data_IF_359467100716
#
_entry.id   IF_359467100716
#
_cell.length_a   1.000
_cell.length_b   1.000
_cell.length_c   1.000
_cell.angle_alpha   90.00
_cell.angle_beta   90.00
_cell.angle_gamma   90.00
#
_symmetry.space_group_name_H-M   'P 1'
#
loop_
_entity.id
_entity.type
_entity.pdbx_description
1 polymer ?
#
# COMPACT_ATOMS: atom_id res chain seq x y z
N UNK A 1 -11.36 19.63 -18.77
CA UNK A 1 -12.59 19.14 -18.67
C UNK A 1 -12.77 17.77 -19.49
N UNK A 2 -12.24 17.68 -20.58
CA UNK A 2 -12.10 15.96 -21.31
C UNK A 2 -11.75 14.48 -20.64
N UNK A 3 -10.21 15.20 -19.73
CA UNK A 3 -9.74 14.00 -19.50
C UNK A 3 -10.26 13.44 -18.09
N UNK A 4 -11.20 14.69 -17.51
CA UNK A 4 -11.65 13.94 -16.30
C UNK A 4 -12.92 13.09 -16.64
N UNK A 5 -13.38 13.36 -17.81
CA UNK A 5 -14.70 12.26 -18.37
C UNK A 5 -14.36 10.88 -18.85
N UNK A 6 -12.91 10.88 -19.17
CA UNK A 6 -12.23 9.43 -19.78
C UNK A 6 -11.83 9.52 -18.38
N UNK A 7 -11.88 9.59 -17.61
CA UNK A 7 -11.65 8.69 -15.86
C UNK A 7 -13.15 8.25 -15.73
N UNK A 8 -14.19 9.09 -15.90
CA UNK A 8 -15.40 8.38 -15.69
C UNK A 8 -15.79 7.58 -16.83
N UNK A 9 -15.32 7.30 -17.34
CA UNK A 9 -15.54 6.20 -18.42
C UNK A 9 -15.55 4.70 -18.25
N UNK A 10 -16.13 4.60 -17.76
CA UNK A 10 -16.91 3.10 -17.71
C UNK A 10 -15.87 2.00 -16.47
N UNK A 11 -17.11 2.79 -15.02
CA UNK A 11 -17.15 1.69 -14.16
C UNK A 11 -17.75 0.64 -14.64
N UNK A 12 -17.28 -0.13 -15.38
CA UNK A 12 -17.76 -1.49 -15.80
C UNK A 12 -18.92 -1.89 -14.49
N UNK A 13 -20.25 -2.11 -14.64
CA UNK A 13 -20.82 -2.55 -13.38
C UNK A 13 -20.81 -3.94 -13.11
N UNK A 14 -20.21 -4.34 -11.90
CA UNK A 14 -19.82 -5.69 -11.79
C UNK A 14 -20.48 -6.59 -12.56
N UNK A 15 -22.27 -6.21 -12.60
CA UNK A 15 -23.02 -7.33 -13.79
C UNK A 15 -22.75 -7.10 -15.02
N UNK A 16 -21.82 -6.29 -15.76
CA UNK A 16 -21.69 -6.49 -17.31
C UNK A 16 -20.55 -7.22 -17.56
N UNK A 17 -19.46 -7.07 -16.22
CA UNK A 17 -18.38 -7.71 -16.43
C UNK A 17 -18.38 -9.19 -15.82
N UNK A 18 -19.73 -9.46 -15.13
CA UNK A 18 -19.99 -10.98 -14.82
C UNK A 18 -20.94 -11.57 -16.27
N UNK A 19 -21.84 -10.91 -17.02
CA UNK A 19 -22.55 -11.59 -18.03
C UNK A 19 -21.20 -11.69 -19.49
N UNK A 20 -20.50 -10.32 -19.17
CA UNK A 20 -19.56 -10.84 -20.83
C UNK A 20 -18.57 -12.19 -19.90
N UNK A 21 -18.43 -12.46 -19.07
CA UNK A 21 -17.74 -13.49 -18.49
C UNK A 21 -18.51 -14.61 -18.76
N UNK A 22 -19.62 -14.79 -18.25
CA UNK A 22 -20.54 -15.92 -18.56
C UNK A 22 -21.09 -16.00 -20.25
N UNK A 23 -21.17 -15.15 -20.84
CA UNK A 23 -21.27 -15.33 -22.39
C UNK A 23 -20.10 -15.74 -23.08
N UNK A 24 -18.69 -15.14 -22.69
CA UNK A 24 -17.46 -15.95 -23.11
C UNK A 24 -17.45 -17.43 -23.05
N UNK A 25 -17.55 -18.13 -21.95
CA UNK A 25 -17.86 -18.98 -21.17
C UNK A 25 -18.15 -20.22 -21.84
N UNK A 26 -19.58 -20.04 -22.38
CA UNK A 26 -20.34 -20.43 -23.38
C UNK A 26 -20.02 -20.79 -24.43
N UNK A 27 -19.66 -19.22 -25.24
CA UNK A 27 -18.82 -19.47 -26.65
C UNK A 27 -17.49 -20.57 -26.74
N UNK A 28 -16.84 -20.10 -25.29
CA UNK A 28 -15.83 -21.40 -25.75
C UNK A 28 -16.21 -22.75 -25.18
N UNK A 29 -16.85 -23.11 -24.76
CA UNK A 29 -17.52 -24.61 -24.72
C UNK A 29 -18.24 -24.97 -26.02
N UNK A 30 -19.06 -23.85 -26.42
CA UNK A 30 -19.95 -24.45 -27.79
C UNK A 30 -18.30 -24.81 -28.94
N UNK A 31 -17.66 -23.50 -29.06
CA UNK A 31 -16.81 -23.62 -29.93
C UNK A 31 -15.43 -24.97 -29.46
N UNK A 32 -15.57 -25.14 -28.45
CA UNK A 32 -14.94 -26.78 -28.09
C UNK A 32 -15.54 -27.93 -28.83
N UNK A 33 -16.65 -27.98 -28.20
CA UNK A 33 -17.63 -29.25 -28.70
C UNK A 33 -17.94 -28.89 -30.07
N UNK A 34 -18.00 -27.89 -30.51
CA UNK A 34 -18.19 -28.11 -32.39
C UNK A 34 -16.92 -28.60 -32.76
N UNK A 35 -15.50 -28.12 -32.41
CA UNK A 35 -14.53 -28.70 -33.33
C UNK A 35 -14.13 -29.66 -32.84
N UNK A 36 -14.54 -30.20 -31.27
CA UNK A 36 -15.09 -32.32 -31.23
C UNK A 36 -15.15 -32.94 -31.89
N UNK A 37 -16.05 -32.70 -32.29
CA UNK A 37 -17.95 -32.77 -32.99
C UNK A 37 -17.01 -33.27 -34.72
N UNK A 38 -16.47 -31.88 -34.85
CA UNK A 38 -15.78 -32.24 -36.52
C UNK A 38 -15.38 -32.85 -36.76
N UNK A 39 -14.44 -33.30 -35.76
CA UNK A 39 -13.03 -34.11 -35.89
C UNK A 39 -13.68 -35.59 -35.43
N UNK A 40 -14.52 -35.43 -34.53
CA UNK A 40 -14.80 -36.64 -33.78
C UNK A 40 -15.81 -37.62 -34.53
N UNK A 41 -16.63 -36.61 -34.88
CA UNK A 41 -18.30 -37.13 -36.05
C UNK A 41 -19.57 -37.54 -34.94
N UNK A 42 -18.86 -37.96 -34.00
CA UNK A 42 -19.51 -37.87 -32.62
C UNK A 42 -20.07 -37.11 -31.57
N UNK A 43 -21.34 -37.00 -31.63
CA UNK A 43 -22.03 -35.81 -30.91
C UNK A 43 -21.64 -35.81 -29.07
N UNK A 44 -21.75 -37.62 -28.76
CA UNK A 44 -21.62 -38.31 -27.54
C UNK A 44 -20.36 -37.77 -26.99
N UNK A 45 -19.15 -37.91 -28.11
CA UNK A 45 -17.44 -37.93 -27.57
C UNK A 45 -17.00 -36.49 -27.47
N UNK A 46 -17.98 -35.33 -28.53
CA UNK A 46 -17.95 -33.86 -28.05
C UNK A 46 -18.47 -33.68 -26.94
N UNK A 47 -19.81 -33.90 -26.66
CA UNK A 47 -20.11 -33.41 -25.34
C UNK A 47 -19.09 -33.61 -23.96
N UNK A 48 -18.59 -35.22 -24.05
CA UNK A 48 -18.09 -35.91 -22.76
C UNK A 48 -16.44 -35.15 -22.72
N UNK A 49 -16.03 -35.40 -23.71
CA UNK A 49 -14.58 -34.28 -23.83
C UNK A 49 -14.75 -32.83 -23.90
N UNK A 50 -15.73 -32.19 -24.52
CA UNK A 50 -15.61 -30.53 -23.98
C UNK A 50 -16.19 -30.26 -22.35
N UNK A 51 -16.68 -31.01 -22.13
CA UNK A 51 -16.93 -30.63 -20.24
C UNK A 51 -16.12 -31.12 -19.93
N UNK A 52 -15.04 -32.53 -19.85
CA UNK A 52 -14.24 -32.74 -19.06
C UNK A 52 -13.19 -31.70 -19.18
N UNK A 53 -12.91 -31.14 -20.17
CA UNK A 53 -11.60 -30.34 -20.83
C UNK A 53 -11.78 -29.01 -19.83
N UNK A 54 -12.96 -28.74 -19.90
CA UNK A 54 -13.44 -26.71 -19.07
C UNK A 54 -13.49 -27.12 -17.60
N UNK A 55 -13.68 -28.58 -17.47
CA UNK A 55 -13.64 -28.91 -15.79
C UNK A 55 -11.59 -29.14 -15.00
N UNK A 56 -11.75 -30.25 -15.99
CA UNK A 56 -10.31 -29.89 -15.42
C UNK A 56 -8.97 -28.77 -15.37
N UNK A 57 -10.10 -27.68 -16.64
CA UNK A 57 -9.25 -26.45 -16.74
C UNK A 57 -9.43 -25.49 -15.66
N UNK A 58 -10.72 -25.60 -15.39
CA UNK A 58 -11.07 -25.03 -13.95
C UNK A 58 -10.56 -25.65 -12.49
N UNK A 59 -10.23 -26.73 -12.52
CA UNK A 59 -9.62 -27.22 -11.45
C UNK A 59 -8.32 -27.09 -11.60
N UNK A 60 -7.09 -27.16 -12.46
CA UNK A 60 -6.35 -26.52 -12.98
C UNK A 60 -5.95 -25.26 -12.24
N UNK A 61 -6.94 -24.28 -12.56
CA UNK A 61 -6.69 -23.09 -12.32
C UNK A 61 -6.88 -22.16 -10.66
N UNK A 62 -7.51 -23.31 -10.37
CA UNK A 62 -8.31 -23.17 -8.99
C UNK A 62 -6.54 -23.58 -8.43
N UNK A 63 -6.35 -24.74 -8.36
CA UNK A 63 -4.47 -25.10 -7.92
C UNK A 63 -3.39 -24.18 -8.44
N UNK A 64 -3.74 -23.84 -9.37
CA UNK A 64 -2.36 -22.49 -9.64
C UNK A 64 -3.03 -21.27 -8.72
N UNK A 65 -4.19 -20.69 -8.87
CA UNK A 65 -3.87 -19.53 -7.85
C UNK A 65 -3.99 -20.01 -6.28
N UNK A 66 -4.00 -21.17 -6.00
CA UNK A 66 -4.40 -21.60 -4.81
C UNK A 66 -2.32 -21.29 -3.86
N UNK A 67 -1.84 -22.12 -4.77
CA UNK A 67 -0.30 -22.37 -4.77
C UNK A 67 0.11 -20.52 -4.93
N UNK A 68 0.05 -20.55 -6.18
CA UNK A 68 0.12 -19.15 -6.28
C UNK A 68 0.46 -17.33 -5.15
N UNK A 69 -1.40 -18.04 -4.65
CA UNK A 69 -1.46 -16.97 -3.30
C UNK A 69 -0.45 -17.42 -2.25
N UNK A 70 -0.48 -18.86 -1.81
CA UNK A 70 0.42 -19.67 -0.90
C UNK A 70 1.84 -18.82 -1.05
N UNK A 71 2.63 -18.61 -2.02
CA UNK A 71 3.62 -18.32 -2.64
C UNK A 71 3.96 -16.72 -2.86
N UNK A 72 2.81 -15.94 -3.36
CA UNK A 72 3.42 -15.03 -3.78
C UNK A 72 2.64 -13.55 -2.32
N UNK A 73 2.07 -14.66 -1.32
CA UNK A 73 1.67 -13.63 -0.16
C UNK A 73 3.11 -13.79 0.82
N UNK A 74 3.73 -14.43 0.96
CA UNK A 74 4.80 -14.82 1.90
C UNK A 74 5.90 -13.55 1.33
N UNK A 75 6.04 -13.70 0.20
CA UNK A 75 6.85 -12.42 -0.61
C UNK A 75 6.53 -11.26 -0.61
N UNK A 76 5.39 -10.74 -0.39
CA UNK A 76 4.91 -9.32 -0.22
C UNK A 76 4.76 -9.23 0.82
N UNK A 77 4.85 -9.76 2.11
CA UNK A 77 4.26 -9.57 3.68
C UNK A 77 5.94 -9.33 3.87
N UNK A 78 6.72 -10.12 3.53
CA UNK A 78 8.13 -9.66 3.81
C UNK A 78 8.66 -7.99 3.55
N UNK A 79 8.18 -7.87 2.08
CA UNK A 79 8.38 -6.81 1.52
C UNK A 79 8.35 -5.17 2.16
N UNK A 80 7.20 -5.79 2.74
CA UNK A 80 6.20 -4.30 3.16
C UNK A 80 6.27 -4.14 4.60
N UNK A 81 6.86 -5.25 5.58
CA UNK A 81 7.02 -5.45 6.72
C UNK A 81 9.12 -4.58 6.51
N UNK A 82 9.93 -5.25 5.42
CA UNK A 82 11.11 -4.45 5.54
C UNK A 82 10.87 -2.88 5.26
N UNK A 83 10.44 -2.43 4.47
CA UNK A 83 9.81 -1.08 4.17
C UNK A 83 9.33 -0.27 4.72
N UNK A 84 8.44 -1.05 5.62
CA UNK A 84 7.91 -0.30 7.00
C UNK A 84 9.14 0.42 8.33
N UNK A 85 9.79 -0.86 8.11
CA UNK A 85 10.74 -0.92 9.23
C UNK A 85 11.61 0.25 8.90
N UNK A 86 11.58 0.19 7.48
CA UNK A 86 12.91 1.42 7.09
C UNK A 86 12.29 2.78 6.83
N UNK A 87 11.11 3.19 6.77
CA UNK A 87 10.49 4.18 6.72
C UNK A 87 10.28 4.94 8.21
N UNK A 88 9.82 3.67 9.16
CA UNK A 88 9.94 4.32 10.81
C UNK A 88 11.37 4.39 10.96
N UNK A 89 12.16 3.85 10.20
CA UNK A 89 13.63 4.53 11.10
C UNK A 89 13.97 5.36 10.88
N UNK A 90 13.87 5.68 9.10
CA UNK A 90 14.45 6.96 8.46
C UNK A 90 13.29 8.26 9.17
N UNK A 91 12.33 8.05 9.79
CA UNK A 91 11.33 9.30 10.06
C UNK A 91 12.01 9.49 11.57
N UNK A 92 12.36 8.26 12.65
CA UNK A 92 13.26 8.89 13.76
C UNK A 92 14.47 9.64 13.75
N UNK A 93 15.62 9.00 12.84
CA UNK A 93 16.88 9.53 12.46
C UNK A 93 16.49 11.25 11.64
N UNK A 94 15.49 11.50 11.16
CA UNK A 94 15.31 12.46 10.38
C UNK A 94 14.88 13.48 11.70
N UNK A 95 14.39 12.97 12.37
CA UNK A 95 13.13 13.76 13.60
C UNK A 95 14.16 14.24 14.73
N UNK A 96 15.40 13.30 15.04
CA UNK A 96 16.36 13.77 15.53
C UNK A 96 17.17 15.01 15.49
N UNK A 97 17.78 14.81 13.60
CA UNK A 97 18.41 15.57 13.56
C UNK A 97 17.68 16.93 13.41
N UNK A 98 16.36 16.87 12.92
CA UNK A 98 15.77 18.11 13.11
C UNK A 98 15.90 18.65 14.45
N UNK A 99 15.21 18.36 15.35
CA UNK A 99 15.32 18.24 16.84
C UNK A 99 16.62 18.83 17.37
N UNK A 100 17.87 18.55 17.02
CA UNK A 100 19.40 18.52 17.16
C UNK A 100 19.53 20.10 16.94
N UNK A 101 19.25 19.97 15.70
CA UNK A 101 19.45 21.25 14.76
C UNK A 101 18.90 22.99 15.10
N UNK A 102 17.47 22.52 15.74
CA UNK A 102 16.75 23.43 15.87
C UNK A 102 17.10 23.65 17.58
N UNK A 103 17.77 22.42 17.89
CA UNK A 103 18.68 23.02 20.01
C UNK A 103 19.52 24.07 19.59
N UNK A 104 20.32 24.34 18.37
CA UNK A 104 21.51 24.76 18.01
C UNK A 104 20.80 26.21 17.23
N UNK A 105 20.02 26.19 16.98
CA UNK A 105 19.47 27.22 15.99
C UNK A 105 19.09 28.62 17.03
N UNK A 106 19.53 29.83 17.28
CA UNK A 106 18.97 30.80 17.59
C UNK A 106 18.02 32.03 17.12
N UNK A 107 17.28 32.19 17.65
CA UNK A 107 16.21 32.70 17.58
C UNK A 107 15.65 34.13 18.26
N UNK A 108 15.83 34.99 17.84
CA UNK A 108 15.32 36.41 18.64
C UNK A 108 13.94 36.56 18.30
N UNK A 109 12.83 36.13 17.50
CA UNK A 109 11.16 36.34 17.33
C UNK A 109 10.71 35.61 18.52
N UNK A 110 9.51 36.03 19.04
CA UNK A 110 9.41 35.29 20.41
C UNK A 110 8.48 33.97 20.31
N UNK A 111 7.57 34.35 18.74
CA UNK A 111 6.66 33.84 18.29
C UNK A 111 7.73 32.30 17.62
N UNK A 112 8.60 32.31 17.40
CA UNK A 112 9.63 31.36 16.82
C UNK A 112 10.02 30.41 17.91
N UNK A 113 10.44 31.03 18.90
CA UNK A 113 10.40 30.22 20.30
C UNK A 113 9.37 29.46 20.99
N UNK A 114 8.40 29.94 20.73
CA UNK A 114 7.34 29.40 21.48
C UNK A 114 7.06 27.97 20.68
N UNK A 115 6.89 28.40 18.90
CA UNK A 115 6.79 26.98 18.39
C UNK A 115 7.89 25.71 18.31
N UNK A 116 8.87 26.45 18.51
CA UNK A 116 10.33 25.47 18.55
C UNK A 116 9.83 24.56 19.78
N UNK A 117 9.69 25.40 20.73
CA UNK A 117 9.27 24.90 22.28
C UNK A 117 8.03 23.42 22.06
N UNK A 118 7.18 24.34 21.41
CA UNK A 118 5.56 23.38 21.13
C UNK A 118 6.14 22.40 20.75
N UNK A 119 6.78 22.60 19.36
CA UNK A 119 7.55 21.26 18.84
C UNK A 119 7.95 20.20 19.43
N UNK A 120 9.53 20.48 20.37
CA UNK A 120 9.75 19.68 21.11
C UNK A 120 8.51 18.73 21.88
N UNK A 121 7.69 19.83 22.88
CA UNK A 121 6.44 18.90 23.24
C UNK A 121 5.80 18.07 22.75
N UNK A 122 5.34 18.61 21.85
CA UNK A 122 4.75 17.14 20.73
C UNK A 122 5.73 16.36 20.47
N UNK A 123 6.34 16.17 20.14
CA UNK A 123 7.28 15.22 19.87
C UNK A 123 7.84 13.60 20.77
N UNK A 124 7.71 14.82 22.02
CA UNK A 124 7.86 14.22 23.64
C UNK A 124 6.57 13.47 23.97
N UNK A 125 5.27 13.74 23.81
CA UNK A 125 4.07 13.43 24.10
C UNK A 125 3.57 12.52 23.59
N UNK A 126 4.34 12.15 22.24
CA UNK A 126 3.81 11.21 21.45
C UNK A 126 4.78 9.79 21.74
N UNK A 127 3.50 9.23 22.53
CA UNK A 127 3.95 7.70 22.36
C UNK A 127 4.97 6.46 21.47
N UNK A 128 4.78 7.08 20.54
CA UNK A 128 5.52 6.35 19.23
C UNK A 128 7.03 6.91 19.03
N UNK A 129 7.40 7.94 19.54
CA UNK A 129 8.24 8.41 19.85
C UNK A 129 9.16 8.23 20.99
N UNK A 130 9.05 7.28 21.56
CA UNK A 130 9.20 6.79 23.21
C UNK A 130 10.60 6.37 22.91
N UNK A 131 11.13 5.84 21.69
CA UNK A 131 12.48 5.47 21.80
C UNK A 131 13.68 6.64 21.36
N UNK A 132 13.22 7.75 21.03
CA UNK A 132 14.12 9.04 20.89
C UNK A 132 13.75 10.56 22.10
N UNK A 133 12.79 9.83 22.95
CA UNK A 133 12.75 10.97 23.90
C UNK A 133 13.34 11.62 24.74
N UNK A 134 14.63 10.29 25.17
CA UNK A 134 15.55 10.93 25.87
C UNK A 134 16.71 12.17 25.33
N UNK A 135 16.76 12.10 23.78
CA UNK A 135 17.43 13.35 23.05
C UNK A 135 17.15 14.01 22.74
N UNK A 136 15.30 13.88 22.24
CA UNK A 136 14.61 14.77 21.92
C UNK A 136 14.71 16.31 23.35
N UNK A 137 14.21 15.41 24.61
CA UNK A 137 14.38 16.49 26.22
C UNK A 137 15.93 16.88 26.27
N UNK A 138 16.81 16.31 25.91
CA UNK A 138 17.83 16.65 26.00
C UNK A 138 18.48 17.96 25.00
N UNK A 139 18.12 17.49 24.00
CA UNK A 139 17.88 19.14 22.75
C UNK A 139 17.42 20.01 23.53
N UNK A 140 15.65 20.14 23.76
CA UNK A 140 14.84 20.79 24.37
C UNK A 140 15.61 21.77 25.31
N UNK A 141 15.95 20.93 26.71
CA UNK A 141 16.96 21.86 27.38
C UNK A 141 17.45 21.93 26.91
N UNK A 142 18.18 21.74 26.21
CA UNK A 142 19.74 22.95 25.52
C UNK A 142 19.17 24.00 24.77
N UNK A 143 18.32 23.77 24.23
CA UNK A 143 17.91 25.04 24.07
C UNK A 143 17.08 26.35 24.82
N UNK A 144 16.48 25.68 25.40
CA UNK A 144 16.32 26.17 26.95
C UNK A 144 17.23 27.31 27.25
N UNK A 145 18.08 26.28 27.81
CA UNK A 145 19.56 27.27 28.32
C UNK A 145 19.61 28.18 27.42
N UNK A 146 20.38 27.70 25.94
CA UNK A 146 20.55 28.80 25.11
C UNK A 146 20.06 30.52 25.14
N UNK A 147 18.32 30.00 25.53
CA UNK A 147 17.78 31.27 25.21
C UNK A 147 17.31 32.17 26.40
N UNK A 148 17.34 31.57 27.29
CA UNK A 148 17.27 31.68 28.85
C UNK A 148 17.31 32.96 29.56
N UNK A 149 18.66 33.85 28.56
CA UNK A 149 18.75 35.16 29.26
C UNK A 149 18.47 35.67 27.81
N UNK A 150 18.06 35.44 26.65
CA UNK A 150 17.80 36.85 25.30
C UNK A 150 16.43 37.16 25.90
N UNK A 151 16.37 38.48 25.00
CA UNK A 151 15.29 39.67 24.93
C UNK A 151 14.70 39.30 23.88
N UNK A 152 13.50 38.77 23.94
CA UNK A 152 13.02 38.33 22.62
C UNK A 152 12.87 39.88 22.27
N UNK A 153 12.39 39.99 20.97
CA UNK A 153 12.07 41.20 20.45
C UNK A 153 10.30 40.65 20.61
N UNK A 154 9.81 41.79 20.34
CA UNK A 154 8.63 41.53 20.42
C UNK A 154 7.68 42.18 18.89
#
# INVERSE_FOLDING_TARGET
MKLIQKLKQKKETIKESFFKSVIYRVITILLGMLVILIVTGDLFAAFSIGFATETVQFIYYFFYEAIWIHYHDKRLRIKIETTRKVDVKLDFDLLKDISFEFSKTDTYAKEAYESILSFFENLIQNEILAEIHEEIQRDKNYFKLRHKNKNFMR
#
